data_IF_246508902486
#
_entry.id   IF_246508902486
#
_cell.length_a   1.000
_cell.length_b   1.000
_cell.length_c   1.000
_cell.angle_alpha   90.00
_cell.angle_beta   90.00
_cell.angle_gamma   90.00
#
_symmetry.space_group_name_H-M   'P 1'
#
loop_
_entity.id
_entity.type
_entity.pdbx_description
1 polymer ?
#
# COMPACT_ATOMS: atom_id res chain seq x y z
N UNK A 1 27.87 -14.24 -13.71
CA UNK A 1 26.83 -14.42 -12.86
C UNK A 1 26.63 -13.85 -11.55
N UNK A 2 25.55 -12.90 -11.09
CA UNK A 2 25.11 -12.72 -10.07
C UNK A 2 24.90 -13.41 -8.51
N UNK A 3 25.53 -14.04 -7.52
CA UNK A 3 25.19 -14.67 -7.07
C UNK A 3 24.24 -14.07 -6.03
N UNK A 4 22.83 -14.65 -6.03
CA UNK A 4 22.01 -14.19 -4.67
C UNK A 4 22.40 -14.70 -3.40
N UNK A 5 22.64 -13.92 -2.58
CA UNK A 5 22.55 -14.72 -0.98
C UNK A 5 21.15 -14.38 -0.34
N UNK A 6 20.51 -15.37 -0.45
CA UNK A 6 19.00 -15.14 0.77
C UNK A 6 19.40 -15.26 2.39
N UNK A 7 19.07 -14.03 3.18
CA UNK A 7 18.98 -14.26 4.89
C UNK A 7 17.47 -14.25 4.94
N UNK A 8 17.56 -15.38 6.03
CA UNK A 8 16.39 -15.12 6.70
C UNK A 8 16.65 -14.78 8.61
N UNK A 9 15.24 -13.97 8.70
CA UNK A 9 15.19 -13.56 10.39
C UNK A 9 13.95 -14.24 10.46
N UNK A 10 14.01 -14.29 11.71
CA UNK A 10 13.26 -15.52 12.50
C UNK A 10 12.51 -14.64 14.06
N UNK A 11 13.59 -13.99 14.47
CA UNK A 11 13.44 -13.05 16.08
C UNK A 11 12.93 -12.07 15.54
N UNK A 12 11.85 -11.15 16.35
CA UNK A 12 11.18 -10.06 16.23
C UNK A 12 11.98 -9.19 16.41
N UNK A 13 12.97 -9.35 17.01
CA UNK A 13 14.18 -7.98 17.26
C UNK A 13 15.26 -7.98 15.74
N UNK A 14 15.55 -8.97 15.32
CA UNK A 14 16.05 -8.99 14.18
C UNK A 14 15.16 -8.84 13.28
N UNK A 15 13.81 -9.23 13.24
CA UNK A 15 12.63 -8.91 11.79
C UNK A 15 13.05 -6.91 11.96
N UNK A 16 12.94 -6.38 13.35
CA UNK A 16 12.40 -5.29 13.44
C UNK A 16 13.80 -4.59 12.84
N UNK A 17 14.89 -4.99 13.24
CA UNK A 17 16.04 -4.17 12.94
C UNK A 17 16.56 -4.36 11.40
N UNK A 18 16.29 -5.35 10.79
CA UNK A 18 16.19 -5.49 9.59
C UNK A 18 15.14 -4.28 8.94
N UNK A 19 13.67 -4.80 8.96
CA UNK A 19 13.16 -3.56 8.45
C UNK A 19 13.34 -2.07 8.84
N UNK A 20 13.94 -1.70 9.47
CA UNK A 20 14.60 -0.10 9.93
C UNK A 20 16.26 0.09 9.42
N UNK A 21 16.43 -0.78 8.59
CA UNK A 21 17.76 -0.74 8.21
C UNK A 21 17.73 -0.38 6.69
N UNK A 22 18.24 1.34 6.81
CA UNK A 22 18.25 1.94 5.38
C UNK A 22 18.72 1.12 4.08
N UNK A 23 19.90 0.36 4.26
CA UNK A 23 20.45 -0.28 3.49
C UNK A 23 19.47 -1.93 2.68
N UNK A 24 18.43 -2.14 3.57
CA UNK A 24 17.60 -3.07 3.52
C UNK A 24 16.04 -2.70 2.43
N UNK A 25 16.15 -1.80 1.33
CA UNK A 25 15.55 -1.56 0.33
C UNK A 25 14.69 -2.54 -0.57
N UNK A 26 13.42 -2.53 -0.72
CA UNK A 26 12.79 -3.66 -1.73
C UNK A 26 13.44 -3.02 -2.96
N UNK A 27 13.80 -3.77 -3.93
CA UNK A 27 14.25 -3.54 -5.08
C UNK A 27 13.19 -3.06 -6.11
N UNK A 28 13.48 -1.63 -6.49
CA UNK A 28 12.62 -0.62 -7.65
C UNK A 28 12.33 -1.81 -8.74
N UNK A 29 10.91 -1.46 -9.24
CA UNK A 29 10.18 -2.30 -10.23
C UNK A 29 10.79 -1.91 -11.48
N UNK A 30 11.38 -2.64 -12.55
CA UNK A 30 11.56 -2.48 -13.54
C UNK A 30 11.09 -0.85 -14.34
N UNK A 31 11.63 0.25 -14.57
CA UNK A 31 11.01 1.40 -15.19
C UNK A 31 10.25 1.06 -16.34
N UNK A 32 10.82 0.13 -17.04
CA UNK A 32 10.34 -0.45 -18.76
C UNK A 32 8.97 -1.50 -18.08
N UNK A 33 8.41 -1.80 -17.36
CA UNK A 33 7.56 -2.95 -17.43
C UNK A 33 6.40 -2.51 -17.25
N UNK A 34 5.78 -1.59 -18.47
CA UNK A 34 4.23 -1.68 -19.42
C UNK A 34 3.50 -0.09 -19.02
N UNK A 35 2.89 0.04 -20.14
CA UNK A 35 2.12 0.77 -20.15
C UNK A 35 1.75 1.39 -19.06
N UNK A 36 1.45 2.60 -18.53
CA UNK A 36 0.62 3.81 -18.06
C UNK A 36 -0.45 3.73 -17.64
N UNK A 37 -0.85 2.83 -16.47
CA UNK A 37 -2.42 3.12 -16.29
C UNK A 37 -2.81 1.36 -16.49
N UNK A 38 -2.29 0.18 -17.24
CA UNK A 38 -2.56 -0.79 -17.91
C UNK A 38 -1.74 -1.69 -17.62
N UNK A 39 -0.48 -1.71 -17.18
CA UNK A 39 0.32 -3.05 -16.27
C UNK A 39 0.40 -2.89 -14.62
N UNK A 40 0.68 -4.02 -14.23
CA UNK A 40 1.37 -3.98 -12.75
C UNK A 40 2.36 -3.60 -12.57
N UNK A 41 3.16 -3.48 -13.25
CA UNK A 41 4.63 -2.77 -13.30
C UNK A 41 4.45 -1.32 -13.04
N UNK A 42 3.77 -1.02 -13.58
CA UNK A 42 3.52 0.63 -13.60
C UNK A 42 2.74 0.67 -12.15
N UNK A 43 1.93 0.08 -11.71
CA UNK A 43 1.13 0.08 -10.44
C UNK A 43 2.04 0.36 -9.42
N UNK A 44 3.20 -0.82 -9.59
CA UNK A 44 3.93 -1.28 -8.71
C UNK A 44 4.97 0.34 -8.66
N UNK A 45 5.17 1.15 -9.75
CA UNK A 45 6.46 1.79 -10.04
C UNK A 45 5.87 2.84 -9.30
N UNK A 46 4.43 3.23 -8.77
CA UNK A 46 3.48 4.18 -8.45
C UNK A 46 3.17 4.17 -7.06
N UNK A 47 3.81 2.78 -6.30
CA UNK A 47 3.11 2.76 -4.89
C UNK A 47 3.92 3.23 -4.32
N UNK A 48 4.32 3.84 -2.92
CA UNK A 48 5.03 4.15 -1.79
C UNK A 48 6.11 3.05 -1.57
N UNK A 49 5.82 1.67 -1.19
CA UNK A 49 5.78 0.13 -0.72
C UNK A 49 7.22 -0.07 -1.61
N UNK A 50 6.97 0.34 -2.95
CA UNK A 50 8.48 -0.08 -4.01
C UNK A 50 9.04 1.08 -4.31
N UNK A 51 9.66 2.35 -3.55
CA UNK A 51 9.40 3.32 -3.87
C UNK A 51 10.92 3.41 -2.67
N UNK A 52 12.00 4.36 -2.75
CA UNK A 52 12.98 4.41 -1.65
C UNK A 52 13.60 5.95 -1.37
N UNK A 53 14.18 6.36 -0.48
CA UNK A 53 14.91 7.65 -0.27
C UNK A 53 13.61 8.46 -0.31
N UNK A 54 13.89 9.71 -1.20
CA UNK A 54 12.91 11.20 -1.52
C UNK A 54 11.67 10.59 -1.59
N UNK A 55 11.56 9.94 -3.63
CA UNK A 55 9.91 9.76 -3.67
C UNK A 55 9.56 8.51 -2.43
N UNK A 56 9.93 7.96 -1.95
CA UNK A 56 9.47 7.33 -0.69
C UNK A 56 8.69 7.89 0.23
N UNK A 57 9.67 8.87 0.71
CA UNK A 57 9.38 9.92 1.74
C UNK A 57 8.03 10.62 1.05
N UNK A 58 8.69 11.83 -0.03
CA UNK A 58 7.07 12.25 -1.00
C UNK A 58 5.75 11.60 -0.77
N UNK A 59 5.64 10.35 -1.61
CA UNK A 59 4.20 9.55 -1.83
C UNK A 59 4.07 9.28 -0.38
N UNK A 60 4.39 8.71 0.78
CA UNK A 60 4.12 8.44 2.13
C UNK A 60 3.63 9.66 2.51
N UNK A 61 4.02 10.95 2.58
CA UNK A 61 3.37 12.11 3.28
C UNK A 61 2.17 12.49 2.59
N UNK A 62 1.61 12.62 1.19
CA UNK A 62 0.52 12.37 1.03
C UNK A 62 -0.69 10.91 1.57
N UNK A 63 0.00 10.09 1.41
CA UNK A 63 -0.95 8.82 2.11
C UNK A 63 -1.32 9.10 3.68
N UNK A 64 -0.17 9.91 4.03
CA UNK A 64 -0.09 9.96 5.63
C UNK A 64 -1.29 11.43 5.72
N UNK A 65 -1.22 12.44 4.57
CA UNK A 65 -2.44 13.47 4.59
C UNK A 65 -3.55 13.06 4.77
N UNK A 66 -3.88 12.14 3.63
CA UNK A 66 -5.17 11.25 3.40
C UNK A 66 -5.52 11.09 4.72
N UNK A 67 -4.80 9.79 5.19
CA UNK A 67 -4.79 8.90 6.12
C UNK A 67 -5.34 9.66 7.34
N UNK A 68 -4.39 10.54 8.02
CA UNK A 68 -5.11 11.80 8.70
C UNK A 68 -6.24 12.56 9.16
N UNK A 69 -6.81 12.30 8.24
CA UNK A 69 -8.52 13.07 7.35
C UNK A 69 -9.53 11.51 7.81
N UNK A 70 -8.99 10.48 8.31
CA UNK A 70 -9.46 9.14 8.66
C UNK A 70 -10.06 8.76 9.94
N UNK A 71 -11.07 8.61 10.57
CA UNK A 71 -11.16 7.90 12.22
C UNK A 71 -11.33 6.96 11.53
N UNK A 72 -10.22 6.07 12.14
CA UNK A 72 -10.34 4.55 12.07
C UNK A 72 -11.38 3.77 12.86
N UNK A 73 -12.25 4.24 14.22
CA UNK A 73 -13.00 3.70 14.51
C UNK A 73 -14.51 4.10 13.81
N UNK A 74 -14.50 5.02 12.95
CA UNK A 74 -15.68 5.27 11.93
C UNK A 74 -15.22 4.34 10.92
N UNK A 75 -14.26 4.41 10.68
CA UNK A 75 -14.49 2.88 9.21
C UNK A 75 -14.81 1.58 9.99
N UNK A 76 -14.28 1.38 10.87
CA UNK A 76 -15.02 -0.29 11.58
C UNK A 76 -16.00 0.24 12.15
N UNK A 77 -16.78 0.68 12.14
CA UNK A 77 -18.39 1.09 12.88
C UNK A 77 -18.87 0.68 10.99
N UNK A 78 -18.73 1.47 10.06
CA UNK A 78 -19.11 1.51 8.75
C UNK A 78 -18.82 0.10 7.76
N UNK A 79 -17.87 -0.35 8.37
CA UNK A 79 -17.69 -1.96 7.77
C UNK A 79 -18.29 -2.91 8.52
N UNK A 80 -18.71 -2.74 9.67
CA UNK A 80 -19.20 -3.98 10.56
C UNK A 80 -20.76 -4.08 10.78
N UNK A 81 -21.30 -2.42 9.96
CA UNK A 81 -22.85 -2.32 10.35
C UNK A 81 -23.57 -3.75 9.53
N UNK A 82 -24.53 -4.29 10.38
CA UNK A 82 -25.18 -5.12 9.69
C UNK A 82 -25.74 -4.56 8.72
N UNK A 83 -26.06 -5.23 7.27
CA UNK A 83 -26.96 -5.12 6.15
C UNK A 83 -26.13 -4.61 5.05
N UNK A 84 -24.75 -4.31 5.27
CA UNK A 84 -24.04 -3.96 4.28
C UNK A 84 -24.04 -5.39 3.38
N UNK A 85 -24.59 -5.45 1.93
CA UNK A 85 -24.73 -6.20 1.36
C UNK A 85 -22.90 -7.10 0.62
N UNK A 86 -22.48 -8.26 0.20
CA UNK A 86 -21.58 -8.33 -0.09
C UNK A 86 -20.48 -8.81 1.19
N UNK A 87 -19.46 -9.64 0.14
CA UNK A 87 -18.25 -9.77 1.44
C UNK A 87 -17.77 -8.73 1.69
N UNK A 88 -17.60 -9.22 3.00
CA UNK A 88 -16.32 -8.36 3.87
C UNK A 88 -15.41 -7.58 3.76
N UNK A 89 -14.64 -8.39 2.98
CA UNK A 89 -13.65 -7.66 1.97
C UNK A 89 -14.21 -6.49 0.93
N UNK A 90 -15.16 -6.42 0.35
CA UNK A 90 -15.83 -5.73 -0.06
C UNK A 90 -16.07 -4.33 0.31
N UNK A 91 -16.97 -4.77 1.70
CA UNK A 91 -17.66 -3.86 2.48
C UNK A 91 -16.40 -3.10 2.95
N UNK A 92 -15.44 -3.81 3.60
CA UNK A 92 -13.94 -2.62 3.79
C UNK A 92 -13.57 -1.76 2.82
N UNK A 93 -13.28 -2.39 1.54
CA UNK A 93 -12.65 -1.89 0.57
C UNK A 93 -13.67 -0.34 -0.32
N UNK A 94 -14.78 -0.80 -0.33
CA UNK A 94 -16.04 0.85 -0.50
C UNK A 94 -16.15 1.16 0.63
N UNK A 95 -16.15 1.00 1.62
CA UNK A 95 -16.38 1.75 2.89
C UNK A 95 -15.19 2.85 3.01
N UNK A 96 -13.55 2.81 2.88
CA UNK A 96 -12.88 3.29 2.96
C UNK A 96 -12.39 4.21 1.48
N UNK A 97 -13.10 4.15 0.24
CA UNK A 97 -12.93 4.38 -1.31
C UNK A 97 -14.34 5.57 -0.82
N UNK A 98 -15.48 5.23 -0.22
CA UNK A 98 -15.77 6.37 0.35
C UNK A 98 -15.88 7.79 1.27
N UNK A 99 -15.30 6.94 2.40
CA UNK A 99 -14.15 8.16 2.95
C UNK A 99 -13.15 8.19 2.41
N UNK A 100 -12.98 8.33 1.03
CA UNK A 100 -11.39 9.13 0.52
C UNK A 100 -12.49 9.82 -0.14
N UNK A 101 -13.79 9.60 -0.33
CA UNK A 101 -14.07 10.62 -1.74
C UNK A 101 -13.78 9.74 -3.35
N UNK A 102 -13.68 9.05 -3.35
CA UNK A 102 -12.86 8.23 -4.54
C UNK A 102 -14.34 7.62 -5.21
N UNK A 103 -14.26 7.70 -7.05
CA UNK A 103 -15.62 7.48 -7.47
C UNK A 103 -15.90 5.54 -7.26
N UNK A 104 -17.17 5.62 -7.39
CA UNK A 104 -17.38 4.00 -7.40
C UNK A 104 -17.14 3.09 -8.67
N UNK A 105 -15.93 2.47 -8.51
CA UNK A 105 -15.38 1.53 -10.09
C UNK A 105 -15.91 1.72 -11.12
N UNK A 106 -17.49 1.81 -11.24
CA UNK A 106 -18.33 1.29 -12.29
C UNK A 106 -18.77 2.46 -12.88
N UNK A 107 -18.26 3.56 -12.13
CA UNK A 107 -18.82 4.89 -12.57
C UNK A 107 -17.87 6.15 -13.39
N UNK A 108 -17.17 5.13 -13.96
CA UNK A 108 -15.55 6.50 -14.91
C UNK A 108 -15.85 5.45 -16.14
#
# INVERSE_FOLDING_TARGET
MRHTTTHEFRRYAEIRAALADPALVPPAPSPHDGTPGASVAWLRASVARFASGEPHKRRRALVEAELDRLTPADLHRAASEAGGEGELRTRVVSGLAAALGMPEPGRI
#
